data_IF_671848197166
#
_entry.id   IF_671848197166
#
_cell.length_a   1.000
_cell.length_b   1.000
_cell.length_c   1.000
_cell.angle_alpha   90.00
_cell.angle_beta   90.00
_cell.angle_gamma   90.00
#
_symmetry.space_group_name_H-M   'P 1'
#
loop_
_entity.id
_entity.type
_entity.pdbx_description
1 polymer ?
#
# COMPACT_ATOMS: atom_id res chain seq x y z
N UNK A 1 10.16 -12.25 -2.50
CA UNK A 1 9.18 -11.06 -1.90
C UNK A 1 8.39 -11.86 -0.85
N UNK A 2 8.12 -10.87 0.60
CA UNK A 2 7.83 -11.83 1.70
C UNK A 2 6.33 -10.95 1.32
N UNK A 3 5.13 -12.34 1.71
CA UNK A 3 4.04 -12.00 1.58
C UNK A 3 3.50 -11.02 2.65
N UNK A 4 4.16 -10.77 3.84
CA UNK A 4 4.27 -9.95 4.94
C UNK A 4 4.18 -8.24 3.99
N UNK A 5 4.51 -8.27 3.27
CA UNK A 5 4.77 -6.99 2.69
C UNK A 5 3.31 -6.38 1.99
N UNK A 6 2.77 -7.37 1.49
CA UNK A 6 0.96 -7.12 1.20
C UNK A 6 0.35 -6.33 1.99
N UNK A 7 0.34 -6.90 3.39
CA UNK A 7 -0.13 -6.32 4.65
C UNK A 7 0.37 -4.95 5.33
N UNK A 8 1.43 -4.59 4.71
CA UNK A 8 2.48 -3.67 5.00
C UNK A 8 2.18 -2.15 4.41
N UNK A 9 1.87 -2.63 2.92
CA UNK A 9 1.18 -1.92 2.22
C UNK A 9 -0.15 -1.21 2.60
N UNK A 10 -1.23 -1.55 3.43
CA UNK A 10 -2.57 -1.30 3.95
C UNK A 10 -2.37 -0.93 5.14
N UNK A 11 -1.26 -1.15 6.20
CA UNK A 11 -0.99 -0.14 7.18
C UNK A 11 0.10 0.67 7.02
N UNK A 12 1.00 0.64 6.79
CA UNK A 12 1.78 1.68 6.23
C UNK A 12 1.51 3.48 5.51
N UNK A 13 1.58 4.48 6.03
CA UNK A 13 1.43 5.55 5.61
C UNK A 13 2.66 6.40 5.25
N UNK A 14 1.87 7.25 4.10
CA UNK A 14 3.26 8.20 3.20
C UNK A 14 4.07 9.23 4.75
N UNK A 15 5.12 9.04 4.85
CA UNK A 15 5.34 10.14 5.74
C UNK A 15 5.81 11.33 5.52
N UNK A 16 5.96 11.03 4.09
CA UNK A 16 6.40 12.79 3.60
C UNK A 16 5.81 12.84 2.33
N UNK A 17 5.69 14.19 1.65
CA UNK A 17 5.61 14.45 0.19
C UNK A 17 3.78 15.00 0.47
N UNK A 18 3.27 14.93 -1.43
CA UNK A 18 1.92 15.28 -0.88
C UNK A 18 0.52 14.55 -0.47
N UNK A 19 1.28 12.90 -0.34
CA UNK A 19 0.35 12.19 0.52
C UNK A 19 0.40 11.40 1.28
N UNK A 20 1.40 12.83 2.19
CA UNK A 20 1.19 12.48 3.90
C UNK A 20 0.56 11.73 4.50
N UNK A 21 0.84 11.00 5.40
CA UNK A 21 -0.58 10.41 5.88
C UNK A 21 -1.84 9.38 5.71
N UNK A 22 -1.56 9.34 4.02
CA UNK A 22 -1.70 7.95 3.21
C UNK A 22 -1.47 7.04 3.42
N UNK A 23 -1.95 5.64 3.86
CA UNK A 23 -1.58 4.43 3.29
C UNK A 23 -1.26 4.31 2.03
N UNK A 24 0.01 3.84 2.09
CA UNK A 24 0.67 2.98 0.63
C UNK A 24 -0.79 2.46 -0.90
N UNK A 25 -0.98 1.58 -0.14
CA UNK A 25 -2.26 1.15 -0.83
C UNK A 25 -2.86 2.04 -1.36
N UNK A 26 -3.36 3.29 -0.96
CA UNK A 26 -3.87 4.04 -1.37
C UNK A 26 -3.69 5.20 -2.24
N UNK A 27 -2.22 4.89 -2.33
CA UNK A 27 -1.70 6.08 -3.43
C UNK A 27 -1.96 5.90 -4.84
N UNK A 28 -2.51 7.42 -5.78
CA UNK A 28 -2.50 7.12 -7.18
C UNK A 28 -0.71 7.10 -7.77
N UNK A 29 -1.74 5.93 -9.22
CA UNK A 29 -0.79 5.30 -9.63
C UNK A 29 0.25 6.12 -10.42
N UNK A 30 0.09 7.72 -10.62
CA UNK A 30 1.00 8.72 -11.51
C UNK A 30 2.06 9.06 -9.95
N UNK A 31 1.83 9.01 -9.03
CA UNK A 31 2.61 9.00 -7.96
C UNK A 31 3.74 7.80 -7.73
N UNK A 32 3.00 6.83 -7.59
CA UNK A 32 4.28 5.71 -7.76
C UNK A 32 4.98 5.55 -9.17
N UNK A 33 4.66 6.09 -10.46
CA UNK A 33 5.11 5.89 -11.48
C UNK A 33 6.44 7.17 -11.55
N UNK A 34 5.86 8.15 -10.99
CA UNK A 34 6.94 9.29 -10.92
C UNK A 34 8.05 8.58 -9.71
N UNK A 35 8.12 8.02 -8.92
CA UNK A 35 8.90 7.29 -7.92
C UNK A 35 9.79 6.47 -9.01
N UNK A 36 9.20 5.34 -9.68
CA UNK A 36 9.58 4.46 -10.66
C UNK A 36 10.85 5.12 -11.60
N UNK A 37 10.21 6.64 -11.88
CA UNK A 37 11.19 7.61 -12.86
C UNK A 37 12.09 8.19 -12.16
N UNK A 38 12.14 8.23 -10.64
CA UNK A 38 13.08 8.85 -10.15
C UNK A 38 13.79 8.53 -9.39
N UNK A 39 13.85 7.09 -8.90
CA UNK A 39 14.05 5.86 -7.60
C UNK A 39 13.32 6.28 -7.16
N UNK A 40 13.24 4.74 -6.01
CA UNK A 40 12.50 5.07 -4.76
C UNK A 40 13.50 4.89 -3.49
N UNK A 41 13.08 5.34 -3.05
CA UNK A 41 13.80 5.50 -1.14
C UNK A 41 14.45 4.16 -1.06
N UNK A 42 15.71 4.30 -0.24
CA UNK A 42 16.27 3.11 0.45
C UNK A 42 15.22 2.81 1.14
N UNK A 43 15.88 0.96 1.68
CA UNK A 43 14.88 0.60 3.01
C UNK A 43 13.35 0.15 2.69
N UNK A 44 12.88 -0.07 3.87
CA UNK A 44 11.27 -0.96 3.71
C UNK A 44 10.62 0.52 2.83
N UNK A 45 10.49 1.21 2.38
CA UNK A 45 9.61 2.58 2.26
C UNK A 45 9.80 2.21 0.93
N UNK A 46 11.09 2.24 -0.22
CA UNK A 46 11.43 1.90 -0.99
C UNK A 46 10.33 0.67 -1.92
N UNK A 47 10.98 -0.11 -1.13
CA UNK A 47 10.50 -1.86 -1.13
C UNK A 47 8.98 -1.87 -1.20
N UNK A 48 8.30 -0.85 -0.68
CA UNK A 48 6.98 -1.06 -0.38
C UNK A 48 6.21 -0.35 -1.59
N UNK A 49 6.66 1.18 -1.68
CA UNK A 49 6.32 2.00 -3.14
C UNK A 49 6.73 1.16 -4.34
N UNK A 50 7.79 0.17 -4.62
CA UNK A 50 8.20 -0.04 -5.74
C UNK A 50 7.42 -1.50 -5.98
N UNK A 51 7.12 -2.20 -5.01
CA UNK A 51 5.76 -3.24 -4.84
C UNK A 51 4.58 -2.96 -5.43
N UNK A 52 4.21 -2.09 -4.77
CA UNK A 52 2.58 -0.68 -4.74
C UNK A 52 2.76 -0.68 -6.71
N UNK A 53 3.80 -0.07 -6.97
CA UNK A 53 4.16 0.04 -8.16
C UNK A 53 3.49 -1.07 -8.90
N UNK A 54 4.45 -2.15 -9.05
CA UNK A 54 4.25 -3.39 -9.57
C UNK A 54 2.79 -4.03 -9.58
N UNK A 55 2.41 -4.06 -8.38
CA UNK A 55 0.86 -4.27 -8.69
C UNK A 55 -0.09 -2.93 -9.20
N UNK A 56 0.28 -2.26 -9.21
CA UNK A 56 -0.86 -1.06 -10.44
C UNK A 56 -0.50 -1.10 -11.44
N UNK A 57 0.65 -1.49 -11.82
CA UNK A 57 0.85 -1.62 -13.79
C UNK A 57 0.79 -2.95 -14.38
N UNK A 58 0.42 -4.00 -13.21
CA UNK A 58 0.27 -5.14 -13.70
C UNK A 58 -1.45 -5.36 -13.44
N UNK A 59 -2.05 -4.04 -13.48
CA UNK A 59 -3.32 -4.34 -12.75
C UNK A 59 -3.94 -5.42 -11.75
N UNK A 60 -2.92 -5.83 -10.89
CA UNK A 60 -3.04 -6.75 -9.51
C UNK A 60 -3.54 -5.83 -8.31
N UNK A 61 -3.81 -4.77 -8.74
CA UNK A 61 -3.91 -3.93 -6.89
C UNK A 61 -4.91 -4.67 -6.05
N UNK A 62 -6.06 -5.13 -6.97
CA UNK A 62 -7.55 -5.72 -6.97
C UNK A 62 -7.25 -6.61 -5.77
N UNK A 63 -5.59 -7.88 -5.63
CA UNK A 63 -5.33 -8.75 -4.85
C UNK A 63 -5.45 -8.43 -3.36
N UNK A 64 -5.55 -6.75 -3.31
CA UNK A 64 -5.56 -6.39 -2.02
C UNK A 64 -6.62 -6.33 -0.99
N UNK A 65 -8.00 -6.32 -2.07
CA UNK A 65 -8.80 -6.33 -1.63
C UNK A 65 -9.80 -7.29 -0.68
N UNK A 66 -9.07 -8.48 -0.83
CA UNK A 66 -9.18 -9.63 0.25
C UNK A 66 -8.98 -9.13 1.81
N UNK A 67 -7.57 -8.79 1.64
CA UNK A 67 -6.94 -8.60 2.86
C UNK A 67 -7.62 -6.95 3.45
N UNK A 68 -8.15 -6.55 2.72
CA UNK A 68 -8.57 -4.99 3.29
C UNK A 68 -9.86 -5.51 3.83
N UNK A 69 -11.02 -6.61 3.34
CA UNK A 69 -11.57 -6.89 4.33
C UNK A 69 -11.85 -7.78 5.53
N UNK A 70 -11.15 -8.29 5.30
CA UNK A 70 -10.24 -9.57 6.52
C UNK A 70 -10.07 -7.85 7.56
N UNK A 71 -9.35 -6.97 7.57
CA UNK A 71 -8.76 -5.96 8.45
C UNK A 71 -10.10 -5.16 8.91
N UNK A 72 -11.17 -4.80 7.67
CA UNK A 72 -11.94 -4.48 8.01
C UNK A 72 -13.16 -4.85 9.00
N UNK A 73 -13.11 -6.80 9.18
CA UNK A 73 -14.04 -7.22 9.62
C UNK A 73 -13.10 -7.31 11.38
N UNK A 74 -12.03 -7.71 11.52
CA UNK A 74 -11.44 -7.66 12.62
C UNK A 74 -11.55 -6.14 13.32
N UNK A 75 -11.55 -5.30 12.85
CA UNK A 75 -12.00 -4.05 13.03
C UNK A 75 -13.24 -3.63 13.46
N UNK A 76 -14.47 -4.52 13.08
CA UNK A 76 -16.08 -4.79 13.43
C UNK A 76 -16.05 -5.69 14.63
N UNK A 77 -15.35 -6.01 15.20
CA UNK A 77 -15.47 -7.21 16.52
C UNK A 77 -16.88 -7.01 17.05
N UNK A 78 -17.20 -7.70 18.46
CA UNK A 78 -18.71 -7.93 18.65
C UNK A 78 -19.09 -6.77 19.65
N UNK A 79 -19.06 -5.53 19.54
CA UNK A 79 -19.45 -4.32 20.41
C UNK A 79 -20.38 -3.02 20.10
N UNK A 80 -20.78 -3.52 18.48
CA UNK A 80 -21.93 -2.62 17.90
C UNK A 80 -23.21 -3.06 18.11
N UNK A 81 -24.06 -3.23 19.31
CA UNK A 81 -25.47 -2.93 19.53
C UNK A 81 -25.73 -1.96 19.93
#
# INVERSE_FOLDING_TARGET
>A
MNPEHLVLLLEREMPFGKYKGRVIADLPGYYLAWFARKGFPPGQLGQLLALMHELDHNDLAGLLEPLRRARRQAAAGPGGV
#
